data_IF_019915605458
#
_entry.id   IF_019915605458
#
_cell.length_a   1.000
_cell.length_b   1.000
_cell.length_c   1.000
_cell.angle_alpha   90.00
_cell.angle_beta   90.00
_cell.angle_gamma   90.00
#
_symmetry.space_group_name_H-M   'P 1'
#
loop_
_entity.id
_entity.type
_entity.pdbx_description
1 polymer ?
#
# COMPACT_ATOMS: atom_id res chain seq x y z
N UNK A 1 -16.11 -12.22 -16.75
CA UNK A 1 -15.94 -11.40 -16.09
C UNK A 1 -15.00 -11.32 -15.67
N UNK A 2 -15.37 -10.51 -15.10
CA UNK A 2 -14.34 -10.50 -14.41
C UNK A 2 -15.25 -10.06 -13.33
N UNK A 3 -15.01 -10.75 -12.42
CA UNK A 3 -15.44 -10.40 -10.72
C UNK A 3 -14.50 -9.04 -10.38
N UNK A 4 -13.71 -8.88 -11.05
CA UNK A 4 -12.92 -7.76 -11.05
C UNK A 4 -13.75 -6.79 -11.08
N UNK A 5 -14.90 -6.71 -11.76
CA UNK A 5 -15.62 -5.36 -11.95
C UNK A 5 -15.68 -5.13 -10.08
N UNK A 6 -16.48 -6.17 -9.61
CA UNK A 6 -17.19 -5.74 -8.75
C UNK A 6 -16.03 -4.51 -7.80
N UNK A 7 -15.05 -4.95 -7.87
CA UNK A 7 -13.94 -4.50 -6.89
C UNK A 7 -13.07 -3.14 -8.00
N UNK A 8 -13.34 -3.19 -9.05
CA UNK A 8 -12.59 -2.33 -10.04
C UNK A 8 -13.15 -0.71 -9.84
N UNK A 9 -12.87 0.33 -9.61
CA UNK A 9 -13.11 1.62 -9.74
C UNK A 9 -13.92 1.99 -11.01
N UNK A 10 -15.00 2.79 -10.73
CA UNK A 10 -15.46 3.11 -12.26
C UNK A 10 -14.63 3.81 -13.08
N UNK A 11 -15.12 3.89 -13.92
CA UNK A 11 -14.63 4.43 -14.95
C UNK A 11 -13.43 5.44 -14.81
N UNK A 12 -12.77 6.26 -14.58
CA UNK A 12 -12.19 7.07 -14.49
C UNK A 12 -12.72 8.73 -15.25
N UNK A 13 -13.06 8.28 -15.98
CA UNK A 13 -14.06 9.51 -16.30
C UNK A 13 -13.57 10.26 -15.41
N UNK A 14 -12.64 11.19 -15.77
CA UNK A 14 -12.01 11.98 -15.31
C UNK A 14 -12.85 12.55 -13.89
N UNK A 15 -13.40 12.28 -13.01
CA UNK A 15 -13.96 13.00 -12.73
C UNK A 15 -13.42 12.52 -11.48
N UNK A 16 -13.09 11.82 -11.01
CA UNK A 16 -12.46 10.85 -9.98
C UNK A 16 -11.22 11.49 -9.55
N UNK A 17 -10.62 12.47 -10.25
CA UNK A 17 -9.09 12.54 -10.48
C UNK A 17 -8.79 12.97 -8.76
N UNK A 18 -9.71 13.64 -7.78
CA UNK A 18 -9.08 13.66 -6.35
C UNK A 18 -8.99 11.96 -5.92
N UNK A 19 -9.72 11.79 -6.14
CA UNK A 19 -9.66 10.28 -5.58
C UNK A 19 -8.78 8.80 -6.02
N UNK A 20 -7.89 8.98 -7.25
CA UNK A 20 -7.03 8.46 -7.92
C UNK A 20 -6.19 7.80 -7.31
N UNK A 21 -6.16 6.85 -7.22
CA UNK A 21 -4.71 6.20 -6.85
C UNK A 21 -3.22 6.02 -7.52
N UNK A 22 -2.33 6.75 -6.75
CA UNK A 22 -1.40 6.89 -7.66
C UNK A 22 0.16 6.84 -6.55
N UNK A 23 1.05 6.39 -7.48
CA UNK A 23 2.59 5.91 -6.47
C UNK A 23 3.81 6.89 -7.27
N UNK A 24 4.15 7.09 -6.42
CA UNK A 24 5.18 8.02 -6.39
C UNK A 24 6.68 7.28 -5.93
N UNK A 25 7.35 7.68 -6.37
CA UNK A 25 8.75 7.19 -5.96
C UNK A 25 10.30 7.80 -5.70
N UNK A 26 10.41 7.82 -4.69
CA UNK A 26 11.84 8.79 -4.38
C UNK A 26 12.74 7.51 -3.68
N UNK A 27 14.11 8.43 -3.38
CA UNK A 27 14.94 7.58 -2.63
C UNK A 27 15.60 8.77 -1.33
N UNK A 28 15.69 8.25 -0.52
CA UNK A 28 16.22 9.20 0.65
C UNK A 28 16.79 8.21 1.77
N UNK A 29 18.51 8.72 1.73
CA UNK A 29 19.05 7.67 2.53
C UNK A 29 19.51 6.31 2.27
N UNK A 30 19.33 6.35 1.02
CA UNK A 30 19.20 5.04 0.64
C UNK A 30 18.01 4.04 0.60
N UNK A 31 16.70 4.72 1.09
CA UNK A 31 15.55 3.79 1.39
C UNK A 31 14.63 4.10 0.15
N UNK A 32 14.18 3.03 -0.54
CA UNK A 32 13.77 3.40 -1.38
C UNK A 32 12.06 3.84 -0.84
N UNK A 33 11.30 4.90 -1.39
CA UNK A 33 9.96 5.67 -0.71
C UNK A 33 9.30 5.38 -1.38
N UNK A 34 7.90 4.67 -1.02
CA UNK A 34 6.46 4.37 -1.86
C UNK A 34 5.70 5.60 -1.49
N UNK A 35 5.42 6.73 -2.36
CA UNK A 35 4.39 7.34 -1.69
C UNK A 35 3.26 6.96 -2.60
N UNK A 36 2.56 6.63 -1.48
CA UNK A 36 1.21 6.26 -2.06
C UNK A 36 -0.01 7.30 -1.49
N UNK A 37 -1.00 7.63 -3.03
CA UNK A 37 -1.94 8.51 -2.74
C UNK A 37 -3.16 7.74 -2.77
N UNK A 38 -4.80 8.12 -2.64
CA UNK A 38 -5.88 7.81 -2.62
C UNK A 38 -6.09 6.80 -1.92
N UNK A 39 -7.02 5.61 -2.72
CA UNK A 39 -7.65 4.22 -2.00
C UNK A 39 -5.94 2.97 -2.33
N UNK A 40 -5.99 2.14 -0.74
CA UNK A 40 -5.37 1.30 -1.23
C UNK A 40 -6.72 -0.14 -0.86
N UNK A 41 -7.08 -0.98 -2.26
CA UNK A 41 -7.81 -2.11 -1.74
C UNK A 41 -7.74 -2.65 -2.83
N UNK A 42 -8.50 -3.81 -3.17
CA UNK A 42 -8.57 -5.13 -4.12
C UNK A 42 -8.08 -4.66 -5.49
N UNK A 43 -8.25 -3.71 -5.70
CA UNK A 43 -7.62 -2.86 -7.31
C UNK A 43 -6.87 -2.85 -7.25
N UNK A 44 -5.70 -1.75 -6.40
CA UNK A 44 -4.50 -1.15 -6.27
C UNK A 44 -3.62 -1.90 -5.88
N UNK A 45 -3.93 -2.82 -4.83
CA UNK A 45 -2.85 -3.39 -3.94
C UNK A 45 -1.66 -3.96 -5.11
N UNK A 46 -1.94 -4.70 -6.14
CA UNK A 46 -1.11 -4.99 -6.80
C UNK A 46 -0.21 -4.17 -7.63
N UNK A 47 -0.61 -3.10 -7.73
CA UNK A 47 0.44 -1.83 -8.62
C UNK A 47 1.19 -1.82 -7.12
N UNK A 48 0.48 -1.36 -5.56
CA UNK A 48 1.83 -0.57 -4.51
C UNK A 48 2.52 -1.94 -4.43
N UNK A 49 2.08 -3.38 -4.26
CA UNK A 49 2.93 -4.22 -3.95
C UNK A 49 4.36 -4.34 -5.15
N UNK A 50 3.67 -4.12 -6.47
CA UNK A 50 5.09 -4.30 -7.34
C UNK A 50 5.92 -2.87 -7.21
N UNK A 51 5.80 -1.92 -6.77
CA UNK A 51 6.30 -0.61 -6.60
C UNK A 51 7.36 -1.00 -5.29
N UNK A 52 7.09 -1.48 -4.36
CA UNK A 52 7.44 -2.34 -3.20
C UNK A 52 8.93 -2.78 -3.71
N UNK A 53 8.68 -3.76 -4.98
CA UNK A 53 9.06 -5.17 -4.89
C UNK A 53 10.02 -5.10 -5.90
N UNK A 54 9.72 -3.95 -6.66
CA UNK A 54 10.37 -3.96 -8.64
C UNK A 54 11.87 -4.17 -8.89
N UNK A 55 12.61 -2.84 -7.76
CA UNK A 55 13.90 -2.73 -7.84
C UNK A 55 14.83 -3.72 -7.09
N UNK A 56 14.30 -4.55 -6.54
CA UNK A 56 15.60 -5.22 -5.48
C UNK A 56 15.46 -4.75 -4.41
N UNK A 57 15.14 -3.47 -3.83
CA UNK A 57 15.36 -2.63 -2.86
C UNK A 57 15.33 -3.23 -1.86
N UNK A 58 16.29 -3.63 -0.95
CA UNK A 58 16.08 -4.12 0.23
C UNK A 58 15.36 -3.24 1.35
N UNK A 59 15.80 -1.82 1.39
CA UNK A 59 15.13 -0.97 2.51
C UNK A 59 13.88 -0.33 1.93
N UNK A 60 12.64 -0.38 1.81
CA UNK A 60 11.38 -0.08 1.66
C UNK A 60 10.43 1.08 2.83
N UNK A 61 10.14 2.21 2.51
CA UNK A 61 9.35 2.97 3.65
C UNK A 61 8.30 3.11 2.38
N UNK A 62 6.94 2.37 3.07
CA UNK A 62 5.90 3.37 2.23
C UNK A 62 5.19 4.86 2.81
N UNK A 63 5.01 5.56 2.63
CA UNK A 63 4.79 6.51 2.48
C UNK A 63 3.01 6.79 2.85
N UNK A 64 2.57 7.13 3.88
CA UNK A 64 0.76 6.93 3.80
C UNK A 64 0.34 8.23 3.78
N UNK A 65 0.67 9.66 4.32
CA UNK A 65 0.54 10.94 4.47
C UNK A 65 -0.79 11.03 3.39
N UNK A 66 -0.86 10.60 1.84
CA UNK A 66 -1.59 11.01 1.13
C UNK A 66 -2.63 9.59 1.14
N UNK A 67 -2.79 8.51 1.92
CA UNK A 67 -3.80 7.40 1.71
C UNK A 67 -4.66 7.60 1.96
N UNK A 68 -5.61 7.77 1.65
CA UNK A 68 -7.42 8.04 2.17
C UNK A 68 -7.99 7.38 2.96
N UNK A 69 -7.42 5.78 2.46
CA UNK A 69 -8.52 4.49 2.64
C UNK A 69 -7.69 3.31 2.59
N UNK A 70 -8.20 2.20 3.31
CA UNK A 70 -7.23 1.61 2.90
C UNK A 70 -7.83 -0.15 3.94
N UNK A 71 -8.37 -1.26 3.15
CA UNK A 71 -9.01 -1.55 3.68
C UNK A 71 -8.35 -3.60 3.66
N UNK A 72 -9.11 -4.04 4.26
CA UNK A 72 -8.30 -5.24 4.37
C UNK A 72 -7.57 -5.67 3.33
N UNK A 73 -8.06 -5.78 2.01
CA UNK A 73 -7.41 -5.93 0.64
C UNK A 73 -5.91 -5.79 0.96
N UNK A 74 -6.00 -4.47 0.65
CA UNK A 74 -5.10 -3.59 0.76
C UNK A 74 -3.89 -3.19 1.51
N UNK A 75 -4.45 -3.77 3.26
CA UNK A 75 -3.28 -4.58 3.94
C UNK A 75 -2.70 -5.63 3.92
N UNK A 76 -3.66 -6.51 2.89
CA UNK A 76 -2.89 -7.68 2.37
C UNK A 76 -1.60 -7.74 1.78
N UNK A 77 -2.29 -6.53 0.94
CA UNK A 77 -1.21 -6.04 -0.10
C UNK A 77 0.26 -5.92 0.21
N UNK A 78 0.50 -5.41 1.99
CA UNK A 78 0.89 -4.45 2.02
C UNK A 78 2.03 -5.74 2.81
N UNK A 79 1.17 -6.84 3.56
CA UNK A 79 1.78 -8.01 4.43
C UNK A 79 2.53 -8.54 3.15
N UNK A 80 2.17 -9.03 2.24
CA UNK A 80 2.66 -9.77 1.31
C UNK A 80 4.06 -9.17 0.59
N UNK A 81 3.76 -7.68 0.48
CA UNK A 81 5.11 -7.32 0.13
C UNK A 81 6.07 -7.62 1.16
N UNK A 82 5.85 -6.95 2.19
CA UNK A 82 6.82 -7.16 3.50
C UNK A 82 7.89 -8.41 3.64
N UNK A 83 6.60 -9.36 3.75
CA UNK A 83 6.85 -11.08 3.70
C UNK A 83 7.89 -11.59 2.25
N UNK A 84 7.76 -11.01 1.03
CA UNK A 84 8.65 -10.89 0.12
C UNK A 84 9.82 -10.50 0.49
N UNK A 85 10.43 -9.14 1.06
CA UNK A 85 11.35 -8.23 1.37
C UNK A 85 12.06 -8.91 2.54
N UNK A 86 11.33 -9.73 3.39
CA UNK A 86 12.01 -10.26 4.54
C UNK A 86 12.32 -11.54 3.77
N UNK A 87 12.00 -12.25 3.21
CA UNK A 87 12.71 -13.20 2.56
C UNK A 87 14.02 -13.30 1.81
N UNK A 88 14.27 -12.12 1.83
CA UNK A 88 15.71 -11.15 0.28
C UNK A 88 16.34 -10.45 1.57
N UNK A 89 15.93 -11.03 2.77
CA UNK A 89 16.92 -9.90 3.82
C UNK A 89 16.56 -8.47 4.02
N UNK A 90 15.31 -7.78 2.92
CA UNK A 90 14.38 -6.62 3.36
C UNK A 90 14.06 -5.99 4.66
N UNK A 91 13.26 -4.83 4.59
CA UNK A 91 12.11 -4.50 5.30
C UNK A 91 11.44 -3.95 4.83
N UNK A 92 10.39 -3.59 5.14
CA UNK A 92 9.24 -3.00 4.68
C UNK A 92 8.59 -2.43 5.77
N UNK A 93 8.64 -0.48 6.01
CA UNK A 93 8.40 -0.12 6.79
C UNK A 93 6.72 0.82 6.45
N UNK A 94 5.70 1.25 7.78
CA UNK A 94 5.37 2.31 7.08
C UNK A 94 5.28 3.60 8.28
N UNK A 95 4.83 4.86 7.26
CA UNK A 95 5.22 5.94 7.42
C UNK A 95 4.55 7.28 7.51
N UNK A 96 3.76 7.96 8.78
CA UNK A 96 2.78 8.90 8.37
C UNK A 96 1.58 8.56 8.32
N UNK A 97 0.99 7.60 9.00
CA UNK A 97 -0.02 6.69 9.06
C UNK A 97 -0.56 7.55 9.66
N UNK A 98 -2.13 7.87 9.17
CA UNK A 98 -3.42 8.81 9.70
C UNK A 98 -4.54 8.39 9.34
N UNK A 99 -5.78 8.75 10.01
CA UNK A 99 -6.80 8.47 9.39
C UNK A 99 -7.38 7.16 9.41
N UNK A 100 -8.05 7.20 8.82
CA UNK A 100 -8.48 5.46 8.51
C UNK A 100 -7.44 4.68 8.07
N UNK A 101 -6.41 4.82 7.23
CA UNK A 101 -5.71 3.56 7.34
C UNK A 101 -4.69 3.45 8.74
N UNK A 102 -4.85 5.01 9.50
CA UNK A 102 -3.75 4.06 10.62
C UNK A 102 -4.70 3.64 11.22
N UNK A 103 -6.33 3.51 11.80
CA UNK A 103 -6.86 3.20 12.50
C UNK A 103 -7.41 1.52 12.23
N UNK A 104 -7.51 0.88 10.95
CA UNK A 104 -7.42 -0.21 10.24
C UNK A 104 -5.65 -0.65 11.42
N UNK A 105 -5.04 -0.12 10.36
CA UNK A 105 -3.36 -0.62 11.01
C UNK A 105 -3.37 -0.79 12.55
N UNK A 106 -3.88 0.13 13.39
CA UNK A 106 -4.13 -0.03 14.66
C UNK A 106 -4.71 -1.47 15.26
N UNK A 107 -6.04 -1.84 14.92
CA UNK A 107 -6.94 -3.06 14.80
C UNK A 107 -6.20 -3.96 14.59
N UNK A 108 -5.41 -4.38 13.09
CA UNK A 108 -5.08 -5.34 12.53
C UNK A 108 -3.73 -5.99 13.09
N UNK A 109 -2.90 -4.79 13.82
CA UNK A 109 -1.51 -5.10 14.50
C UNK A 109 -1.91 -5.27 16.17
N UNK A 110 -2.89 -4.96 16.32
CA UNK A 110 -3.19 -5.76 17.65
C UNK A 110 -3.85 -7.38 17.80
N UNK A 111 -4.18 -7.39 16.34
CA UNK A 111 -4.76 -9.11 16.29
C UNK A 111 -3.32 -9.70 16.43
N UNK A 112 -2.65 -9.34 15.15
CA UNK A 112 -1.01 -9.71 15.24
C UNK A 112 -0.09 -9.98 15.92
N UNK A 113 -0.09 -8.70 17.72
CA UNK A 113 0.48 -9.27 18.12
C UNK A 113 0.16 -10.30 19.42
N UNK A 114 -0.87 -10.62 19.20
CA UNK A 114 -1.49 -12.06 20.30
C UNK A 114 -0.78 -13.19 19.74
N UNK A 115 -0.07 -13.15 18.60
CA UNK A 115 0.39 -14.47 18.01
C UNK A 115 1.56 -14.91 19.03
#
# INVERSE_FOLDING_TARGET
MHTRDLCSPPSPAGGADDQAFSINISVEHGDRIVHVSGELDVATRNVMSRACLENGDKSVVVEMAEMTFMDCCGYGGLVAARQVLQQHGGTLTLRNQAGQPAQLLSLLSTLEARN
#
